data_IF_716522005810
#
_entry.id   IF_716522005810
#
_cell.length_a   1.000
_cell.length_b   1.000
_cell.length_c   1.000
_cell.angle_alpha   90.00
_cell.angle_beta   90.00
_cell.angle_gamma   90.00
#
_symmetry.space_group_name_H-M   'P 1'
#
loop_
_entity.id
_entity.type
_entity.pdbx_description
1 polymer ?
#
# COMPACT_ATOMS: atom_id res chain seq x y z
N UNK A 1 20.63 23.71 -4.20
CA UNK A 1 19.63 23.23 -3.30
C UNK A 1 18.96 22.76 -3.28
N UNK A 2 19.19 21.22 -2.65
CA UNK A 2 18.43 20.08 -2.71
C UNK A 2 17.69 19.85 -1.20
N UNK A 3 16.51 20.53 -0.80
CA UNK A 3 16.24 20.49 0.75
C UNK A 3 15.71 18.80 0.67
N UNK A 4 17.09 17.90 1.02
CA UNK A 4 16.68 16.66 1.23
C UNK A 4 15.38 16.58 3.37
N UNK A 5 14.51 17.25 3.12
CA UNK A 5 13.72 16.51 3.72
C UNK A 5 14.15 15.39 4.08
N UNK A 6 14.11 14.73 5.85
CA UNK A 6 14.15 13.63 5.98
C UNK A 6 12.65 13.06 5.56
N UNK A 7 12.73 12.05 4.95
CA UNK A 7 11.27 10.79 4.79
C UNK A 7 11.15 10.86 6.09
N UNK A 8 10.11 11.27 6.49
CA UNK A 8 9.64 10.65 7.86
C UNK A 8 9.48 8.90 7.60
N UNK A 9 9.89 7.76 8.43
CA UNK A 9 9.45 6.70 8.01
C UNK A 9 7.77 6.50 8.36
N UNK A 10 6.97 5.82 7.10
CA UNK A 10 5.91 5.88 7.52
C UNK A 10 5.07 4.90 8.47
N UNK A 11 4.71 5.67 9.30
CA UNK A 11 4.23 4.49 10.37
C UNK A 11 3.02 3.88 9.85
N UNK A 12 3.26 2.86 10.14
CA UNK A 12 2.55 0.88 9.83
C UNK A 12 1.88 0.67 11.10
N UNK A 13 0.15 0.80 11.13
CA UNK A 13 -0.31 0.15 12.34
C UNK A 13 -0.50 -1.19 11.82
N UNK A 14 0.03 -2.25 12.68
CA UNK A 14 -0.65 -3.20 12.37
C UNK A 14 -2.43 -3.99 12.57
N UNK A 15 -3.03 -2.86 12.52
CA UNK A 15 -4.16 -3.19 12.44
C UNK A 15 -4.73 -2.72 11.01
N UNK A 16 -4.19 -1.86 10.26
CA UNK A 16 -4.15 -1.92 8.95
C UNK A 16 -3.63 -2.41 7.73
N UNK A 17 -4.39 -2.31 6.97
CA UNK A 17 -3.79 -2.87 5.25
C UNK A 17 -3.18 -1.80 4.63
N UNK A 18 -1.97 -2.12 4.12
CA UNK A 18 -0.68 -1.12 3.41
C UNK A 18 -0.39 -2.19 2.31
N UNK A 19 0.03 -1.69 1.17
CA UNK A 19 0.60 -2.02 -0.15
C UNK A 19 1.90 -1.22 -0.57
N UNK A 20 3.15 -2.13 -0.43
CA UNK A 20 4.11 -1.69 -1.31
C UNK A 20 4.10 -2.11 -2.78
N UNK A 21 4.26 -1.24 -3.47
CA UNK A 21 4.31 -0.49 -5.17
C UNK A 21 5.49 -0.34 -5.83
N UNK A 22 6.04 -1.29 -6.31
CA UNK A 22 7.37 -0.61 -7.48
C UNK A 22 6.89 -0.78 -8.57
N UNK A 23 6.78 0.52 -9.23
CA UNK A 23 6.55 1.36 -10.37
C UNK A 23 7.81 1.87 -11.19
N UNK A 24 7.94 1.83 -12.37
CA UNK A 24 8.69 2.04 -13.56
C UNK A 24 8.60 3.81 -12.98
N UNK A 25 8.19 4.19 -13.13
CA UNK A 25 8.11 6.18 -13.24
C UNK A 25 9.03 6.44 -12.59
N UNK A 26 9.65 7.78 -12.77
CA UNK A 26 10.25 8.46 -11.45
C UNK A 26 9.41 8.99 -10.51
N UNK A 27 8.17 9.33 -11.15
CA UNK A 27 6.90 9.93 -10.29
C UNK A 27 5.82 8.75 -9.59
N UNK A 28 5.36 8.37 -8.65
CA UNK A 28 4.46 7.50 -7.75
C UNK A 28 3.34 7.54 -8.16
N UNK A 29 2.60 6.65 -8.27
CA UNK A 29 0.92 7.20 -8.98
C UNK A 29 0.15 7.41 -7.55
N UNK A 30 0.36 9.11 -7.68
CA UNK A 30 -0.39 9.48 -6.33
C UNK A 30 -1.53 9.05 -5.87
N UNK A 31 -2.20 8.14 -6.58
CA UNK A 31 -3.83 7.85 -6.30
C UNK A 31 -4.39 6.58 -7.16
N UNK A 32 -4.08 5.76 -6.48
CA UNK A 32 -4.71 4.59 -6.93
C UNK A 32 -5.91 4.34 -6.87
N UNK A 33 -7.10 4.89 -7.56
CA UNK A 33 -8.19 4.49 -7.21
C UNK A 33 -9.07 3.55 -7.91
N UNK A 34 -9.68 2.28 -7.79
CA UNK A 34 -10.12 1.27 -7.87
C UNK A 34 -11.58 1.90 -8.55
N UNK A 35 -11.72 1.60 -9.83
CA UNK A 35 -12.93 2.38 -10.54
C UNK A 35 -13.38 3.56 -10.88
N UNK A 36 -12.58 4.41 -12.06
CA UNK A 36 -12.75 5.65 -12.41
C UNK A 36 -14.41 5.72 -12.88
N UNK A 37 -15.29 4.72 -12.26
CA UNK A 37 -16.55 4.83 -12.37
C UNK A 37 -17.04 5.26 -11.27
N UNK A 38 -17.55 6.84 -11.18
CA UNK A 38 -17.94 7.84 -10.03
C UNK A 38 -18.85 7.08 -9.40
N UNK A 39 -19.24 6.13 -9.00
CA UNK A 39 -20.09 5.57 -7.76
C UNK A 39 -19.62 4.04 -7.43
N UNK A 40 -18.87 3.28 -7.12
CA UNK A 40 -18.00 2.41 -6.78
C UNK A 40 -17.64 2.51 -5.15
N UNK A 41 -18.23 2.18 -4.08
CA UNK A 41 -18.08 1.92 -2.85
C UNK A 41 -16.91 0.71 -2.99
N UNK A 42 -15.38 1.03 -3.53
CA UNK A 42 -14.29 0.62 -3.21
C UNK A 42 -13.40 0.76 -2.17
N UNK A 43 -12.65 0.04 -2.29
CA UNK A 43 -11.65 0.33 -1.34
C UNK A 43 -10.17 0.96 -2.57
N UNK A 44 -9.69 2.05 -1.81
CA UNK A 44 -8.57 2.96 -2.52
C UNK A 44 -7.42 2.59 -1.79
N UNK A 45 -6.26 3.02 -2.62
CA UNK A 45 -4.81 3.13 -2.19
C UNK A 45 -4.19 4.41 -2.18
N UNK A 46 -4.14 4.94 -0.92
CA UNK A 46 -3.43 6.40 -1.15
C UNK A 46 -1.90 6.25 -1.15
N UNK A 47 -1.03 6.56 -1.53
CA UNK A 47 0.18 7.06 -1.19
C UNK A 47 0.44 7.62 0.12
N UNK A 48 1.57 6.93 0.84
CA UNK A 48 1.69 7.52 1.94
C UNK A 48 3.00 8.07 1.71
N UNK A 49 4.66 7.17 1.19
CA UNK A 49 5.79 7.43 0.92
C UNK A 49 6.32 6.64 0.51
N UNK A 50 7.86 6.68 0.04
CA UNK A 50 8.61 5.71 -0.33
C UNK A 50 9.58 4.79 0.27
N UNK A 51 9.91 3.66 0.05
CA UNK A 51 10.63 2.50 0.47
C UNK A 51 11.62 3.36 0.92
N UNK A 52 11.90 3.45 1.85
CA UNK A 52 13.52 4.15 2.33
C UNK A 52 14.01 4.91 1.02
N UNK A 53 15.75 4.48 0.47
CA UNK A 53 15.97 5.59 -0.10
C UNK A 53 15.83 4.77 -2.01
N UNK A 54 14.74 4.11 -1.96
CA UNK A 54 14.70 3.26 -3.30
C UNK A 54 13.48 4.28 -4.15
N UNK A 55 14.52 4.65 -5.00
CA UNK A 55 13.40 5.27 -6.65
C UNK A 55 12.91 4.39 -7.06
N UNK A 56 11.52 4.18 -7.09
CA UNK A 56 10.20 2.97 -7.61
C UNK A 56 9.53 2.36 -6.77
N UNK A 57 10.24 2.29 -5.43
CA UNK A 57 8.77 1.75 -4.15
C UNK A 57 8.11 3.12 -3.40
N UNK A 58 7.33 2.81 -3.54
CA UNK A 58 6.02 3.25 -2.17
C UNK A 58 5.26 2.70 -1.63
N UNK A 59 5.19 2.82 -0.33
CA UNK A 59 3.89 2.56 0.92
C UNK A 59 2.80 3.39 0.18
N UNK A 60 1.76 2.37 0.14
CA UNK A 60 -0.33 2.87 -0.16
C UNK A 60 -0.80 2.30 1.05
N UNK A 61 -1.00 3.29 1.67
CA UNK A 61 -2.32 3.05 2.59
C UNK A 61 -3.61 2.56 2.32
N UNK A 62 -4.21 0.88 2.29
CA UNK A 62 -5.09 0.86 1.90
C UNK A 62 -7.02 1.70 2.60
N UNK A 63 -7.55 2.69 2.28
CA UNK A 63 -8.79 3.29 2.66
C UNK A 63 -9.94 3.13 2.05
N UNK A 64 -11.25 3.21 2.67
CA UNK A 64 -12.15 3.22 2.43
C UNK A 64 -12.48 4.74 1.53
N UNK A 65 -13.58 4.88 0.66
CA UNK A 65 -13.65 5.81 -0.10
C UNK A 65 -13.76 6.76 0.58
N UNK A 66 -14.63 6.49 2.08
CA UNK A 66 -14.78 7.72 2.81
C UNK A 66 -13.27 8.22 3.45
N UNK A 67 -12.03 7.35 3.11
CA UNK A 67 -10.66 7.91 3.35
C UNK A 67 -10.31 7.06 5.06
N UNK A 68 -11.43 6.26 5.57
CA UNK A 68 -11.29 5.40 6.58
C UNK A 68 -10.33 4.30 6.34
N UNK A 69 -9.00 3.99 6.85
CA UNK A 69 -8.02 2.89 7.17
C UNK A 69 -8.74 2.05 6.64
N UNK A 70 -8.69 0.75 5.94
CA UNK A 70 -9.10 -0.58 5.93
C UNK A 70 -8.35 -1.04 6.57
N UNK A 71 -9.21 -2.01 7.80
CA UNK A 71 -8.79 -2.95 8.93
C UNK A 71 -8.25 -3.96 8.34
N UNK A 72 -7.42 -5.48 8.42
CA UNK A 72 -6.87 -6.11 7.76
C UNK A 72 -7.54 -7.46 8.37
N UNK A 73 -8.47 -7.66 9.15
CA UNK A 73 -9.33 -8.25 9.34
C UNK A 73 -10.82 -8.30 8.82
N UNK A 74 -11.03 -7.12 7.85
CA UNK A 74 -12.30 -6.65 7.90
C UNK A 74 -12.89 -7.62 6.68
N UNK A 75 -13.85 -8.34 7.19
CA UNK A 75 -14.36 -9.24 5.84
C UNK A 75 -14.54 -8.82 4.33
N UNK A 76 -14.55 -7.38 4.18
CA UNK A 76 -14.64 -7.22 3.00
C UNK A 76 -13.09 -6.98 2.25
N UNK A 77 -12.12 -6.51 3.00
CA UNK A 77 -10.86 -6.94 2.46
C UNK A 77 -10.52 -7.89 2.22
N UNK A 78 -10.45 -8.98 3.45
CA UNK A 78 -10.00 -10.49 2.84
C UNK A 78 -10.44 -11.05 1.97
N UNK A 79 -12.34 -11.01 1.68
CA UNK A 79 -13.04 -10.98 0.24
C UNK A 79 -12.30 -10.77 -0.95
N UNK A 80 -11.92 -9.02 -1.08
CA UNK A 80 -11.62 -8.32 -2.41
C UNK A 80 -9.67 -8.51 -2.60
N UNK A 81 -9.19 -8.55 -1.26
CA UNK A 81 -7.58 -8.56 -1.62
C UNK A 81 -7.53 -9.22 -2.67
N UNK A 82 -7.62 -10.24 -2.68
CA UNK A 82 -7.08 -10.78 -4.23
C UNK A 82 -7.32 -10.30 -5.48
N UNK A 83 -8.73 -9.47 -5.59
CA UNK A 83 -8.75 -8.64 -6.80
C UNK A 83 -8.40 -7.56 -7.01
N UNK A 84 -8.25 -6.89 -5.51
CA UNK A 84 -7.90 -5.92 -5.60
C UNK A 84 -6.45 -6.05 -6.02
N UNK A 85 -5.70 -6.24 -5.39
CA UNK A 85 -3.83 -6.61 -5.56
C UNK A 85 -4.15 -6.71 -7.09
N UNK A 86 -4.51 -7.59 -7.78
CA UNK A 86 -4.72 -8.02 -9.31
C UNK A 86 -4.83 -6.61 -9.88
N UNK A 87 -5.70 -5.89 -9.55
CA UNK A 87 -6.31 -5.01 -10.53
C UNK A 87 -4.75 -4.07 -10.18
N UNK A 88 -4.58 -3.81 -9.10
CA UNK A 88 -3.06 -2.06 -8.72
C UNK A 88 -1.95 -3.20 -9.73
N UNK A 89 -2.15 -4.14 -9.21
CA UNK A 89 -0.92 -4.92 -10.10
C UNK A 89 -1.02 -4.78 -11.84
N UNK A 90 -2.09 -4.72 -12.24
CA UNK A 90 -2.65 -4.16 -13.72
C UNK A 90 -2.36 -2.74 -14.05
N UNK A 91 -2.28 -1.82 -13.40
CA UNK A 91 -2.61 -0.18 -13.46
C UNK A 91 -1.05 -0.23 -14.21
N UNK A 92 -1.27 1.30 -15.00
CA UNK A 92 0.08 1.40 -15.83
C UNK A 92 1.13 1.92 -14.87
N UNK A 93 1.86 1.41 -15.14
CA UNK A 93 3.64 1.74 -14.75
C UNK A 93 3.73 1.31 -13.46
N UNK A 94 3.04 0.18 -13.04
CA UNK A 94 3.16 -0.60 -11.95
C UNK A 94 3.82 -2.27 -12.29
N UNK A 95 5.17 -2.11 -11.67
CA UNK A 95 5.51 -3.45 -11.87
C UNK A 95 5.49 -4.67 -11.18
N UNK A 96 5.18 -4.38 -9.95
CA UNK A 96 4.78 -5.78 -8.68
C UNK A 96 4.17 -4.42 -7.49
N UNK A 97 3.54 -5.18 -7.02
CA UNK A 97 2.80 -5.23 -5.87
C UNK A 97 2.75 -6.05 -4.72
N UNK A 98 2.81 -6.13 -3.39
CA UNK A 98 3.04 -7.01 -2.27
C UNK A 98 2.56 -6.07 -1.37
N UNK A 99 1.23 -6.99 -0.72
CA UNK A 99 0.85 -6.29 0.44
C UNK A 99 1.72 -6.69 1.69
N UNK A 100 1.71 -5.51 2.13
CA UNK A 100 2.41 -5.24 3.74
C UNK A 100 1.98 -6.11 4.61
N UNK A 101 2.29 -7.89 5.11
CA UNK A 101 1.65 -8.35 6.17
C UNK A 101 1.76 -7.46 7.70
N UNK A 102 1.33 -7.96 8.46
CA UNK A 102 1.70 -7.87 9.78
C UNK A 102 2.86 -8.37 10.24
N UNK A 103 3.63 -7.03 10.60
CA UNK A 103 5.34 -7.73 10.95
C UNK A 103 5.43 -8.61 11.74
N UNK A 104 5.83 -10.38 10.91
CA UNK A 104 5.55 -11.04 11.52
C UNK A 104 6.76 -10.94 12.62
N UNK A 105 6.28 -11.36 13.66
CA UNK A 105 7.10 -11.28 15.18
C UNK A 105 7.95 -11.95 14.91
N UNK A 106 8.99 -11.96 14.63
CA UNK A 106 10.72 -12.86 14.68
C UNK A 106 10.03 -13.83 15.80
N UNK A 107 9.69 -15.32 15.48
CA UNK A 107 9.98 -16.07 16.44
C UNK A 107 11.30 -15.73 16.50
N UNK A 108 11.79 -15.32 17.73
CA UNK A 108 13.06 -15.89 18.42
C UNK A 108 13.49 -17.26 18.38
N UNK A 109 13.79 -17.45 17.47
CA UNK A 109 14.26 -18.96 17.27
C UNK A 109 15.11 -19.22 18.96
N UNK A 110 14.15 -20.01 19.58
CA UNK A 110 15.28 -20.08 20.99
C UNK A 110 15.92 -21.37 20.36
N UNK A 111 17.35 -20.92 20.25
CA UNK A 111 18.52 -21.58 20.05
C UNK A 111 18.77 -22.27 21.35
N UNK A 112 17.95 -22.94 22.08
CA UNK A 112 18.77 -24.02 23.53
C UNK A 112 19.15 -25.12 23.11
#
# INVERSE_FOLDING_TARGET
>A
MASSQPVKPVKIEPDQVYLQISYTSSEPPSSLRLNQHANADGPEAKYLGPVGELTGEGIYQVQSTHGSPTKRDDASWVQNQKSFVDQVRRAQGVKGVTVVGPPRARQKRDEF
#
